data_IF_710891920441
#
_entry.id   IF_710891920441
#
_cell.length_a   1.000
_cell.length_b   1.000
_cell.length_c   1.000
_cell.angle_alpha   90.00
_cell.angle_beta   90.00
_cell.angle_gamma   90.00
#
_symmetry.space_group_name_H-M   'P 1'
#
loop_
_entity.id
_entity.type
_entity.pdbx_description
1 polymer ?
#
# COMPACT_ATOMS: atom_id res chain seq x y z
N UNK A 1 -10.10 12.21 21.02
CA UNK A 1 -10.79 13.24 22.02
C UNK A 1 -11.89 13.04 23.06
N UNK A 2 -13.00 12.69 22.96
CA UNK A 2 -13.41 11.85 24.16
C UNK A 2 -13.38 10.69 24.98
N UNK A 3 -12.71 9.81 24.26
CA UNK A 3 -12.33 8.37 24.72
C UNK A 3 -11.00 9.09 25.51
N UNK A 4 -9.86 9.49 24.81
CA UNK A 4 -8.54 10.12 25.29
C UNK A 4 -9.05 10.77 26.51
N UNK A 5 -9.77 12.04 26.62
CA UNK A 5 -10.14 12.80 28.05
C UNK A 5 -10.68 12.24 28.96
N UNK A 6 -11.86 10.60 28.85
CA UNK A 6 -11.85 10.11 29.67
C UNK A 6 -10.63 9.45 30.50
N UNK A 7 -9.82 8.70 29.65
CA UNK A 7 -8.60 8.05 30.02
C UNK A 7 -7.98 8.97 30.62
N UNK A 8 -7.22 10.11 30.63
CA UNK A 8 -6.56 10.86 31.20
C UNK A 8 -7.19 11.17 32.40
N UNK A 9 -8.71 11.53 32.37
CA UNK A 9 -9.52 12.57 33.64
C UNK A 9 -9.57 11.34 34.79
N UNK A 10 -10.33 10.04 34.68
CA UNK A 10 -10.75 9.22 35.42
C UNK A 10 -9.80 8.81 36.34
N UNK A 11 -8.56 8.54 36.07
CA UNK A 11 -7.08 8.08 36.99
C UNK A 11 -7.07 8.95 38.12
N UNK A 12 -7.53 10.42 37.73
CA UNK A 12 -7.16 11.62 38.46
C UNK A 12 -8.38 11.98 39.84
N UNK A 13 -7.44 12.13 40.92
CA UNK A 13 -8.51 12.17 42.11
C UNK A 13 -7.87 12.77 43.36
N UNK A 14 -8.42 13.92 43.75
CA UNK A 14 -7.41 14.07 44.88
C UNK A 14 -7.71 13.35 46.20
N UNK A 15 -6.45 13.46 46.77
CA UNK A 15 -6.88 12.36 47.97
C UNK A 15 -7.42 10.87 47.76
N UNK A 16 -8.62 10.79 49.03
CA UNK A 16 -8.97 9.52 48.87
C UNK A 16 -10.68 9.74 48.06
N UNK A 17 -10.59 10.92 47.10
CA UNK A 17 -11.57 10.76 46.14
C UNK A 17 -12.17 12.17 46.24
N UNK A 18 -12.63 12.96 45.29
CA UNK A 18 -13.10 14.39 45.02
C UNK A 18 -14.01 13.87 44.28
N UNK A 19 -15.45 14.67 43.92
CA UNK A 19 -16.35 14.87 43.21
C UNK A 19 -16.37 14.75 41.48
N UNK A 20 -15.06 15.31 41.17
CA UNK A 20 -15.17 15.44 39.77
C UNK A 20 -15.35 14.58 38.86
N UNK A 21 -15.27 13.46 38.86
CA UNK A 21 -15.44 12.03 38.18
C UNK A 21 -17.33 11.84 38.27
N UNK A 22 -17.95 12.31 39.12
CA UNK A 22 -19.41 12.18 38.93
C UNK A 22 -20.03 12.77 37.82
N UNK A 23 -20.00 13.85 37.50
CA UNK A 23 -20.43 14.37 36.09
C UNK A 23 -19.39 13.88 35.03
N UNK A 24 -18.47 13.37 34.89
CA UNK A 24 -17.07 13.39 33.78
C UNK A 24 -18.18 11.20 33.25
N UNK A 25 -18.49 10.54 34.40
CA UNK A 25 -19.28 9.33 34.47
C UNK A 25 -20.33 9.12 33.65
N UNK A 26 -21.33 10.62 34.03
CA UNK A 26 -22.43 10.41 33.57
C UNK A 26 -22.37 10.21 31.40
N UNK A 27 -21.26 10.84 31.05
CA UNK A 27 -21.15 11.07 29.56
C UNK A 27 -20.24 9.94 29.23
N UNK A 28 -19.91 8.75 29.58
CA UNK A 28 -19.20 7.41 29.44
C UNK A 28 -19.88 6.67 28.30
N UNK A 29 -20.68 6.94 27.81
CA UNK A 29 -21.92 6.25 26.85
C UNK A 29 -21.65 7.29 25.54
N UNK A 30 -21.61 8.61 25.70
CA UNK A 30 -21.18 9.32 24.53
C UNK A 30 -20.28 8.95 23.13
N UNK A 31 -18.90 8.46 24.06
CA UNK A 31 -18.09 8.39 22.65
C UNK A 31 -18.60 6.73 21.89
N UNK A 32 -19.41 5.57 23.05
CA UNK A 32 -19.36 4.74 22.02
C UNK A 32 -21.22 4.98 21.54
N UNK A 33 -21.75 5.89 21.39
CA UNK A 33 -22.53 6.20 20.82
C UNK A 33 -22.20 6.88 19.71
N UNK A 34 -20.91 7.73 19.16
CA UNK A 34 -20.59 8.27 18.19
C UNK A 34 -19.82 7.07 17.64
N UNK A 35 -18.90 6.22 18.01
CA UNK A 35 -18.63 4.87 17.79
C UNK A 35 -19.22 4.09 16.82
N UNK A 36 -20.59 3.54 17.60
CA UNK A 36 -21.61 3.09 17.19
C UNK A 36 -21.93 3.64 15.69
N UNK A 37 -22.42 4.41 15.77
CA UNK A 37 -23.25 5.82 14.25
C UNK A 37 -22.08 5.51 13.47
N UNK A 38 -20.57 5.67 13.71
CA UNK A 38 -19.85 6.15 12.52
C UNK A 38 -19.54 4.01 12.29
N UNK A 39 -19.29 3.12 13.26
CA UNK A 39 -19.47 1.94 12.21
C UNK A 39 -20.95 1.20 11.61
N UNK A 40 -21.88 1.72 12.11
CA UNK A 40 -23.49 1.36 11.17
C UNK A 40 -22.90 2.63 9.82
N UNK A 41 -22.89 3.32 9.77
CA UNK A 41 -22.38 4.27 8.70
C UNK A 41 -21.30 3.61 7.68
N UNK A 42 -20.10 3.48 8.50
CA UNK A 42 -19.08 2.31 7.91
C UNK A 42 -19.16 1.04 7.15
N UNK A 43 -20.23 0.69 7.38
CA UNK A 43 -20.36 -0.93 7.17
C UNK A 43 -21.92 -0.64 6.11
N UNK A 44 -22.47 0.73 6.40
CA UNK A 44 -23.31 0.67 5.40
C UNK A 44 -23.08 1.24 3.91
N UNK A 45 -22.09 1.86 4.19
CA UNK A 45 -20.97 2.54 2.97
C UNK A 45 -20.20 1.27 2.37
N UNK A 46 -19.62 0.72 3.29
CA UNK A 46 -18.81 -0.54 2.50
C UNK A 46 -19.67 -1.73 2.04
N UNK A 47 -20.84 -1.80 2.65
CA UNK A 47 -21.96 -2.63 1.93
C UNK A 47 -22.56 -2.28 0.03
N UNK A 48 -22.31 -0.97 0.43
CA UNK A 48 -22.93 -0.61 -1.65
C UNK A 48 -21.17 -0.53 -2.30
N UNK A 49 -20.09 -0.81 -2.08
CA UNK A 49 -18.89 -1.06 -3.14
C UNK A 49 -19.21 -2.17 -3.58
N UNK A 50 -18.81 -1.50 -5.09
CA UNK A 50 -18.60 -2.49 -6.42
C UNK A 50 -17.23 -2.52 -7.05
N UNK A 51 -16.66 -3.40 -6.70
CA UNK A 51 -15.00 -3.20 -7.10
C UNK A 51 -15.15 -3.29 -8.77
N UNK A 52 -14.34 -2.33 -9.32
CA UNK A 52 -14.03 -1.66 -10.80
C UNK A 52 -12.69 -2.51 -11.06
N UNK A 53 -12.73 -3.62 -11.22
CA UNK A 53 -12.05 -4.67 -11.79
C UNK A 53 -11.04 -3.76 -13.04
N UNK A 54 -11.94 -3.23 -13.91
CA UNK A 54 -11.12 -2.63 -15.36
C UNK A 54 -10.55 -1.50 -14.69
N UNK A 55 -10.63 -0.49 -13.46
CA UNK A 55 -10.62 0.64 -13.42
C UNK A 55 -8.88 0.30 -12.74
N UNK A 56 -9.03 -0.99 -12.10
CA UNK A 56 -7.85 -1.42 -11.29
C UNK A 56 -6.34 -1.87 -12.05
N UNK A 57 -7.22 -2.97 -13.25
CA UNK A 57 -6.37 -3.28 -14.01
C UNK A 57 -5.94 -2.07 -15.42
N UNK A 58 -6.49 -1.21 -15.70
CA UNK A 58 -6.09 -0.38 -16.09
C UNK A 58 -5.25 0.33 -15.75
N UNK A 59 -4.95 0.68 -14.36
CA UNK A 59 -4.27 1.70 -13.54
C UNK A 59 -2.72 0.84 -13.40
N UNK A 60 -2.90 -0.86 -13.23
CA UNK A 60 -1.55 -1.56 -13.27
C UNK A 60 -1.16 -1.90 -14.78
N UNK A 61 -1.59 -1.30 -15.84
CA UNK A 61 -1.33 -1.61 -17.13
C UNK A 61 -0.87 0.09 -17.42
N UNK A 62 -1.00 1.32 -16.70
CA UNK A 62 -0.49 2.40 -17.24
C UNK A 62 1.24 2.50 -16.31
N UNK A 63 1.37 1.50 -15.54
CA UNK A 63 2.27 1.49 -14.88
C UNK A 63 3.57 0.48 -14.99
N UNK A 64 3.70 -0.28 -16.02
CA UNK A 64 5.18 -0.91 -15.77
C UNK A 64 6.21 -0.66 -15.44
N UNK A 65 6.58 0.32 -14.85
CA UNK A 65 7.74 1.27 -14.18
C UNK A 65 7.81 0.79 -13.33
N UNK A 66 6.52 0.08 -12.11
CA UNK A 66 6.78 -0.49 -11.29
C UNK A 66 7.59 -1.83 -11.14
N UNK A 67 7.28 -3.00 -11.96
CA UNK A 67 8.26 -3.96 -12.28
C UNK A 67 9.71 -3.76 -12.49
N UNK A 68 10.22 -3.08 -12.62
CA UNK A 68 11.96 -2.12 -12.81
C UNK A 68 12.62 -3.09 -11.41
N UNK A 69 11.88 -2.80 -9.95
CA UNK A 69 12.61 -3.17 -9.12
C UNK A 69 12.72 -4.50 -8.72
N UNK A 70 12.14 -5.47 -9.47
CA UNK A 70 11.98 -6.67 -9.47
C UNK A 70 13.16 -7.28 -10.61
N UNK A 71 13.02 -6.94 -11.64
CA UNK A 71 13.97 -6.56 -12.56
C UNK A 71 15.34 -6.12 -12.07
N UNK A 72 15.59 -4.99 -11.60
CA UNK A 72 16.49 -4.48 -10.60
C UNK A 72 16.89 -5.87 -9.51
N UNK A 73 16.29 -6.62 -8.95
CA UNK A 73 16.41 -7.74 -8.05
C UNK A 73 17.33 -8.99 -8.45
N UNK A 74 16.46 -8.99 -9.25
CA UNK A 74 17.07 -10.32 -10.00
C UNK A 74 18.21 -10.24 -10.74
N UNK A 75 18.68 -8.99 -11.69
CA UNK A 75 19.99 -8.79 -11.87
C UNK A 75 20.96 -8.63 -10.75
N UNK A 76 20.63 -8.04 -9.87
CA UNK A 76 21.74 -8.31 -8.65
C UNK A 76 21.94 -9.76 -8.45
N UNK A 77 21.09 -10.44 -7.98
CA UNK A 77 20.92 -11.92 -7.84
C UNK A 77 22.09 -12.71 -8.74
N UNK A 78 21.90 -12.61 -10.06
CA UNK A 78 22.78 -13.17 -11.10
C UNK A 78 24.31 -12.27 -11.33
N UNK A 79 24.86 -11.34 -10.39
CA UNK A 79 26.10 -10.30 -9.83
C UNK A 79 25.28 -9.41 -11.51
N UNK A 80 24.52 -9.32 -12.37
CA UNK A 80 24.86 -8.76 -13.26
C UNK A 80 25.70 -7.06 -13.21
N UNK A 81 26.32 -7.10 -13.99
CA UNK A 81 27.32 -5.18 -13.70
C UNK A 81 26.18 -3.84 -14.14
N UNK A 82 26.56 -3.26 -12.64
CA UNK A 82 25.58 -2.35 -12.22
C UNK A 82 24.37 -2.14 -12.88
N UNK A 83 23.32 -2.69 -12.15
CA UNK A 83 21.82 -3.18 -12.38
C UNK A 83 21.12 -1.65 -11.90
N UNK A 84 21.54 -0.84 -11.14
CA UNK A 84 20.88 0.27 -11.35
C UNK A 84 20.91 0.87 -12.47
N UNK A 85 21.94 1.13 -13.05
CA UNK A 85 22.06 2.35 -14.04
C UNK A 85 21.86 1.39 -15.66
N UNK A 86 22.04 0.50 -15.23
CA UNK A 86 21.42 -0.24 -16.58
C UNK A 86 19.75 -0.16 -16.57
N UNK A 87 18.99 -0.33 -15.75
CA UNK A 87 17.60 0.09 -15.44
C UNK A 87 17.42 1.53 -15.81
N UNK A 88 18.19 2.50 -14.94
CA UNK A 88 17.98 4.17 -14.98
C UNK A 88 17.95 4.65 -16.44
N UNK A 89 18.68 3.60 -17.55
CA UNK A 89 18.42 3.65 -19.46
C UNK A 89 17.40 3.91 -19.35
N UNK A 90 16.44 2.84 -19.07
CA UNK A 90 15.00 2.41 -19.55
C UNK A 90 14.05 3.47 -18.90
N UNK A 91 14.14 4.05 -18.17
CA UNK A 91 13.51 5.16 -16.98
C UNK A 91 14.07 6.60 -17.31
N UNK A 92 14.95 6.82 -18.13
CA UNK A 92 15.10 7.99 -18.78
C UNK A 92 14.77 8.25 -20.35
N UNK A 93 14.54 8.04 -21.53
CA UNK A 93 13.82 7.83 -22.21
C UNK A 93 12.44 8.44 -21.83
N UNK A 94 11.96 9.74 -22.32
CA UNK A 94 10.56 11.06 -21.97
C UNK A 94 9.46 9.98 -22.46
N UNK A 95 9.23 8.89 -22.88
CA UNK A 95 8.54 7.57 -23.33
C UNK A 95 7.52 7.12 -22.64
N UNK A 96 6.23 7.09 -22.51
CA UNK A 96 6.03 5.99 -21.48
C UNK A 96 6.42 4.50 -21.31
N UNK A 97 6.61 3.90 -20.08
CA UNK A 97 7.30 2.51 -20.32
C UNK A 97 6.12 1.80 -19.72
N UNK A 98 6.36 0.80 -21.18
CA UNK A 98 5.39 -0.20 -21.87
C UNK A 98 5.38 -1.62 -21.72
N UNK A 99 4.41 -2.69 -21.47
CA UNK A 99 4.77 -4.05 -21.86
C UNK A 99 5.83 -4.30 -22.88
N UNK A 100 5.55 -3.76 -23.78
CA UNK A 100 6.74 -3.97 -25.06
C UNK A 100 8.14 -2.92 -25.08
N UNK A 101 8.18 -2.23 -24.30
CA UNK A 101 9.23 -1.27 -23.80
C UNK A 101 10.33 -2.68 -22.68
N UNK A 102 9.28 -2.83 -21.87
CA UNK A 102 10.22 -3.75 -21.15
C UNK A 102 10.43 -5.21 -21.48
N UNK A 103 9.85 -5.56 -22.67
CA UNK A 103 10.22 -6.93 -22.93
C UNK A 103 11.48 -6.71 -23.95
N UNK A 104 11.70 -5.52 -24.82
CA UNK A 104 12.64 -5.28 -25.66
C UNK A 104 14.12 -4.72 -24.88
N UNK A 105 13.90 -4.28 -23.64
CA UNK A 105 14.85 -4.24 -22.76
C UNK A 105 15.67 -5.63 -22.14
N UNK A 106 14.10 -6.58 -21.49
CA UNK A 106 14.93 -7.72 -21.72
C UNK A 106 15.36 -8.97 -22.34
N UNK A 107 15.45 -8.04 -23.40
CA UNK A 107 16.26 -9.31 -25.07
C UNK A 107 17.58 -8.58 -24.59
N UNK A 108 17.52 -7.20 -24.71
CA UNK A 108 19.31 -6.25 -24.55
C UNK A 108 19.75 -6.89 -23.50
N UNK A 109 19.34 -7.88 -22.55
CA UNK A 109 20.19 -8.19 -21.83
C UNK A 109 21.22 -9.59 -21.82
N UNK A 110 22.48 -9.41 -21.35
CA UNK A 110 23.44 -10.19 -21.64
C UNK A 110 23.20 -11.12 -20.21
N UNK A 111 22.41 -12.18 -20.20
CA UNK A 111 21.43 -13.13 -19.04
C UNK A 111 21.73 -14.52 -19.73
N UNK A 112 21.43 -15.68 -19.03
CA UNK A 112 20.13 -16.85 -19.76
C UNK A 112 19.54 -16.82 -20.08
N UNK A 113 19.10 -17.61 -20.61
CA UNK A 113 17.86 -17.46 -21.19
C UNK A 113 16.90 -18.15 -19.74
N UNK A 114 17.26 -18.86 -19.15
CA UNK A 114 16.13 -19.52 -17.73
C UNK A 114 16.22 -17.43 -17.11
N UNK A 115 16.80 -16.56 -16.58
CA UNK A 115 17.16 -15.66 -15.88
C UNK A 115 15.98 -14.87 -16.75
N UNK A 116 15.80 -15.17 -18.42
CA UNK A 116 14.76 -14.01 -19.13
C UNK A 116 13.71 -14.44 -19.27
N UNK A 117 13.46 -15.66 -19.12
CA UNK A 117 12.30 -16.70 -18.91
C UNK A 117 11.54 -16.04 -17.71
N UNK A 118 12.44 -16.44 -16.27
CA UNK A 118 11.69 -15.94 -15.26
C UNK A 118 11.51 -13.89 -15.12
N UNK A 119 12.24 -12.89 -15.58
CA UNK A 119 12.39 -11.72 -16.02
C UNK A 119 10.31 -11.47 -16.69
N UNK A 120 11.13 -12.21 -17.84
CA UNK A 120 9.13 -11.87 -18.72
C UNK A 120 8.03 -12.47 -18.08
N UNK A 121 8.26 -13.04 -17.11
CA UNK A 121 7.05 -12.88 -16.38
C UNK A 121 6.49 -11.92 -15.10
N UNK A 122 7.29 -11.29 -14.66
CA UNK A 122 7.37 -10.30 -14.13
C UNK A 122 6.40 -9.06 -14.67
N UNK A 123 4.70 -9.25 -13.77
CA UNK A 123 4.24 -7.98 -14.80
C UNK A 123 3.45 -7.37 -13.34
N UNK A 124 2.98 -5.96 -13.44
CA UNK A 124 2.44 -5.18 -12.53
C UNK A 124 1.19 -6.07 -11.80
N UNK A 125 0.33 -7.10 -12.13
CA UNK A 125 -0.39 -7.54 -11.35
C UNK A 125 0.05 -8.89 -10.76
N UNK A 126 1.23 -9.57 -11.18
CA UNK A 126 1.93 -10.51 -10.70
C UNK A 126 2.78 -10.54 -9.64
N UNK A 127 3.46 -9.34 -9.48
CA UNK A 127 4.41 -8.43 -9.10
C UNK A 127 3.97 -7.97 -7.23
N UNK A 128 3.15 -8.35 -6.65
CA UNK A 128 2.40 -8.13 -5.51
C UNK A 128 2.53 -8.52 -4.00
N UNK A 129 4.34 -9.22 -4.08
CA UNK A 129 4.20 -9.50 -3.09
C UNK A 129 3.93 -11.03 -2.22
N UNK A 130 4.08 -10.57 -1.00
CA UNK A 130 3.22 -11.07 0.14
C UNK A 130 3.40 -10.70 1.53
#
# INVERSE_FOLDING_TARGET
>A
ALLDYLASKLPVSRLQRDLTDSTVLRTIGMPFAHSLIAFTSSLKGLNKLLLNEKALQNDLENHWAVVAEGIQTILRREAYPNPYETLKALTRTNEAITEQSIAAFIETLNVSEAVKAELRNIKPDTYTGM
#
